data_IF_781159155510
#
_entry.id   IF_781159155510
#
_cell.length_a   1.000
_cell.length_b   1.000
_cell.length_c   1.000
_cell.angle_alpha   90.00
_cell.angle_beta   90.00
_cell.angle_gamma   90.00
#
_symmetry.space_group_name_H-M   'P 1'
#
loop_
_entity.id
_entity.type
_entity.pdbx_description
1 polymer ?
#
# COMPACT_ATOMS: atom_id res chain seq x y z
N UNK A 1 53.30 23.37 -47.76
CA UNK A 1 52.08 23.07 -48.09
C UNK A 1 50.99 21.78 -47.76
N UNK A 2 50.11 22.21 -47.32
CA UNK A 2 49.42 20.86 -46.06
C UNK A 2 48.51 20.08 -47.26
N UNK A 3 48.98 18.83 -47.35
CA UNK A 3 48.32 17.45 -48.11
C UNK A 3 47.13 16.71 -46.73
N UNK A 4 46.10 16.93 -47.54
CA UNK A 4 45.02 16.34 -47.02
C UNK A 4 45.12 14.93 -46.94
N UNK A 5 45.07 14.04 -45.93
CA UNK A 5 45.04 12.46 -45.82
C UNK A 5 43.57 12.76 -45.52
N UNK A 6 43.13 12.01 -46.89
CA UNK A 6 41.58 11.96 -46.93
C UNK A 6 41.21 9.96 -45.97
N UNK A 7 41.05 10.42 -44.69
CA UNK A 7 40.40 9.42 -43.86
C UNK A 7 39.42 8.65 -44.53
N UNK A 8 39.14 7.45 -44.90
CA UNK A 8 38.19 6.54 -45.71
C UNK A 8 37.71 6.04 -43.84
N UNK A 9 36.93 6.96 -43.31
CA UNK A 9 36.44 6.56 -42.35
C UNK A 9 35.65 4.86 -42.74
N UNK A 10 35.94 3.95 -42.50
CA UNK A 10 34.85 2.28 -42.75
C UNK A 10 33.40 2.71 -42.20
N UNK A 11 32.97 2.71 -42.92
CA UNK A 11 31.04 2.62 -42.54
C UNK A 11 31.29 1.10 -42.46
N UNK A 12 30.73 1.55 -41.03
CA UNK A 12 29.96 -0.02 -40.18
C UNK A 12 28.86 -0.21 -41.34
N UNK A 13 28.82 -1.56 -41.29
CA UNK A 13 27.57 -2.25 -42.11
C UNK A 13 26.41 -2.40 -41.50
N UNK A 14 24.70 -1.53 -42.36
CA UNK A 14 24.22 -1.14 -41.73
C UNK A 14 23.41 -2.35 -40.88
N UNK A 15 23.62 -4.10 -40.95
CA UNK A 15 22.80 -4.69 -39.96
C UNK A 15 23.64 -4.75 -39.13
N UNK A 16 24.75 -4.52 -38.60
CA UNK A 16 25.60 -4.51 -37.27
C UNK A 16 25.05 -3.47 -36.49
N UNK A 17 24.35 -2.58 -36.65
CA UNK A 17 23.79 -1.53 -36.09
C UNK A 17 22.28 -1.74 -35.76
N UNK A 18 21.61 -2.38 -36.61
CA UNK A 18 19.96 -2.99 -36.47
C UNK A 18 20.34 -3.77 -35.47
N UNK A 19 20.92 -5.10 -35.46
CA UNK A 19 21.37 -5.86 -34.42
C UNK A 19 21.45 -5.47 -33.20
N UNK A 20 22.65 -4.36 -32.85
CA UNK A 20 22.97 -3.99 -32.03
C UNK A 20 21.55 -2.83 -31.27
N UNK A 21 20.61 -2.50 -32.11
CA UNK A 21 19.34 -1.80 -31.76
C UNK A 21 18.32 -2.73 -31.38
N UNK A 22 18.10 -4.28 -31.75
CA UNK A 22 17.25 -4.82 -31.21
C UNK A 22 17.78 -5.85 -30.47
N UNK A 23 19.09 -5.93 -29.94
CA UNK A 23 19.21 -6.52 -28.69
C UNK A 23 19.00 -5.58 -27.39
N UNK A 24 19.19 -3.85 -27.44
CA UNK A 24 18.76 -3.27 -26.87
C UNK A 24 17.29 -3.01 -26.25
N UNK A 25 16.49 -2.76 -27.41
CA UNK A 25 15.29 -3.09 -27.29
C UNK A 25 14.71 -4.36 -26.39
N UNK A 26 15.20 -5.54 -27.06
CA UNK A 26 14.56 -6.87 -26.43
C UNK A 26 15.30 -6.47 -24.69
N UNK A 27 16.35 -6.62 -24.29
CA UNK A 27 16.82 -6.08 -23.26
C UNK A 27 16.02 -4.94 -22.24
N UNK A 28 15.75 -4.26 -22.83
CA UNK A 28 14.98 -3.50 -22.54
C UNK A 28 13.52 -3.80 -21.86
N UNK A 29 12.47 -4.27 -23.24
CA UNK A 29 11.68 -5.14 -22.54
C UNK A 29 11.76 -6.32 -21.39
N UNK A 30 12.78 -6.68 -21.43
CA UNK A 30 13.19 -7.91 -20.17
C UNK A 30 12.93 -7.41 -19.05
N UNK A 31 13.04 -6.12 -19.07
CA UNK A 31 13.68 -5.03 -17.46
C UNK A 31 12.00 -5.02 -17.04
N UNK A 32 11.27 -4.18 -18.33
CA UNK A 32 10.09 -3.88 -17.72
C UNK A 32 9.06 -5.41 -17.52
N UNK A 33 9.34 -6.12 -18.24
CA UNK A 33 8.77 -7.58 -18.12
C UNK A 33 9.04 -7.89 -16.42
N UNK A 34 10.06 -7.62 -16.03
CA UNK A 34 10.42 -8.01 -14.48
C UNK A 34 9.93 -6.80 -13.89
N UNK A 35 9.87 -5.75 -13.91
CA UNK A 35 9.04 -4.40 -13.38
C UNK A 35 8.16 -4.92 -13.05
N UNK A 36 7.14 -5.13 -14.25
CA UNK A 36 5.60 -5.17 -14.27
C UNK A 36 4.93 -6.95 -13.64
N UNK A 37 6.31 -7.70 -13.48
CA UNK A 37 5.61 -8.85 -12.77
C UNK A 37 5.98 -8.63 -11.22
N UNK A 38 6.74 -7.83 -10.79
CA UNK A 38 6.54 -7.00 -9.72
C UNK A 38 6.05 -6.35 -9.21
N UNK A 39 5.41 -5.20 -9.59
CA UNK A 39 3.89 -4.78 -9.53
C UNK A 39 2.92 -5.33 -9.39
N UNK A 40 2.14 -6.47 -10.19
CA UNK A 40 1.62 -7.26 -10.28
C UNK A 40 1.49 -7.84 -8.91
N UNK A 41 2.60 -8.43 -8.41
CA UNK A 41 2.73 -9.32 -7.02
C UNK A 41 2.13 -8.18 -6.01
N UNK A 42 2.26 -7.01 -6.28
CA UNK A 42 2.36 -5.94 -5.22
C UNK A 42 0.48 -5.56 -5.15
N UNK A 43 0.36 -5.73 -6.46
CA UNK A 43 -0.95 -5.45 -6.77
C UNK A 43 -1.78 -6.44 -5.96
N UNK A 44 -1.33 -7.49 -6.64
CA UNK A 44 -2.60 -8.82 -6.14
C UNK A 44 -2.23 -9.07 -4.28
N UNK A 45 -1.48 -8.56 -4.00
CA UNK A 45 -1.46 -8.52 -2.80
C UNK A 45 -2.46 -7.70 -1.68
N UNK A 46 -2.08 -6.33 -2.81
CA UNK A 46 -3.21 -5.35 -1.87
C UNK A 46 -4.94 -5.42 -2.29
N UNK A 47 -5.33 -6.29 -3.11
CA UNK A 47 -6.32 -6.62 -3.67
C UNK A 47 -7.17 -8.01 -2.86
N UNK A 48 -5.81 -9.11 -2.52
CA UNK A 48 -6.42 -10.03 -1.37
C UNK A 48 -6.03 -9.38 -0.13
N UNK A 49 -5.86 -8.14 -0.32
CA UNK A 49 -6.33 -7.84 1.51
C UNK A 49 -7.03 -7.20 1.65
N UNK A 50 -7.52 -6.17 0.56
CA UNK A 50 -9.38 -5.37 0.16
C UNK A 50 -10.44 -6.77 0.76
N UNK A 51 -10.04 -8.15 -0.57
CA UNK A 51 -10.91 -9.08 0.11
C UNK A 51 -11.50 -9.36 1.17
N UNK A 52 -10.07 -9.50 1.62
CA UNK A 52 -10.12 -10.72 3.26
C UNK A 52 -10.80 -9.76 3.80
N UNK A 53 -10.70 -8.03 4.13
CA UNK A 53 -11.39 -7.08 4.92
C UNK A 53 -12.64 -7.11 4.70
N UNK A 54 -13.13 -7.43 2.96
CA UNK A 54 -14.20 -6.95 2.83
C UNK A 54 -15.01 -8.25 3.50
N UNK A 55 -14.66 -9.10 3.74
CA UNK A 55 -15.17 -10.94 3.84
C UNK A 55 -15.30 -10.49 5.08
N UNK A 56 -13.95 -10.09 6.04
CA UNK A 56 -14.40 -10.06 7.42
C UNK A 56 -15.18 -8.80 7.87
N UNK A 57 -15.39 -7.72 7.55
CA UNK A 57 -16.41 -6.79 7.27
C UNK A 57 -17.92 -7.52 7.22
N UNK A 58 -18.13 -8.21 6.16
CA UNK A 58 -19.54 -8.49 5.78
C UNK A 58 -19.81 -9.96 6.81
N UNK A 59 -18.79 -10.69 6.91
CA UNK A 59 -19.49 -11.89 8.37
C UNK A 59 -19.62 -10.83 9.49
N UNK A 60 -19.08 -9.76 9.56
CA UNK A 60 -19.58 -9.02 10.88
C UNK A 60 -20.75 -8.76 11.01
N UNK A 61 -20.67 -7.95 10.64
CA UNK A 61 -22.28 -7.38 9.82
C UNK A 61 -23.42 -7.87 10.00
N UNK A 62 -23.12 -9.46 8.96
CA UNK A 62 -24.39 -10.64 9.14
C UNK A 62 -24.52 -11.02 10.64
N UNK A 63 -23.35 -11.56 11.34
CA UNK A 63 -22.77 -12.06 12.95
C UNK A 63 -24.24 -10.76 13.77
N UNK A 64 -23.79 -9.50 13.37
CA UNK A 64 -24.55 -8.77 14.10
C UNK A 64 -26.18 -8.59 13.82
N UNK A 65 -26.14 -8.53 12.77
CA UNK A 65 -28.03 -8.93 12.13
C UNK A 65 -28.27 -10.18 12.56
N UNK A 66 -27.58 -11.32 12.55
CA UNK A 66 -28.08 -12.44 13.32
C UNK A 66 -28.87 -12.65 14.73
N UNK A 67 -28.11 -11.96 15.43
CA UNK A 67 -28.57 -11.73 16.74
C UNK A 67 -30.02 -11.52 17.42
N UNK A 68 -30.81 -11.62 16.43
CA UNK A 68 -32.31 -10.99 16.64
C UNK A 68 -32.39 -9.58 17.39
N UNK A 69 -33.54 -9.54 17.65
CA UNK A 69 -34.44 -8.60 18.33
C UNK A 69 -35.06 -8.34 19.64
N UNK A 70 -33.76 -9.57 20.50
CA UNK A 70 -33.66 -9.54 21.91
C UNK A 70 -32.80 -9.14 22.42
N UNK A 71 -33.13 -8.69 23.57
CA UNK A 71 -32.53 -7.91 24.84
C UNK A 71 -33.01 -6.45 25.29
N UNK A 72 -32.11 -6.22 26.41
CA UNK A 72 -32.25 -4.55 26.45
C UNK A 72 -31.83 -3.48 25.39
N UNK A 73 -32.72 -2.67 25.88
CA UNK A 73 -32.49 -1.48 25.35
C UNK A 73 -31.16 -1.16 24.64
N UNK A 74 -30.31 -0.87 25.56
CA UNK A 74 -28.58 -0.84 25.71
C UNK A 74 -28.33 -2.11 24.57
N UNK A 75 -28.11 -3.70 24.47
CA UNK A 75 -28.25 -4.36 23.74
C UNK A 75 -28.79 -3.99 22.14
N UNK A 76 -29.91 -3.16 22.23
CA UNK A 76 -30.41 -2.80 21.13
C UNK A 76 -29.20 -1.57 20.32
N UNK A 77 -29.08 -0.85 20.93
CA UNK A 77 -28.49 0.31 20.83
C UNK A 77 -26.91 0.18 20.13
N UNK A 78 -26.17 -0.62 21.08
CA UNK A 78 -24.96 -1.54 20.63
C UNK A 78 -24.95 -2.02 19.40
N UNK A 79 -26.02 -3.12 18.93
CA UNK A 79 -26.43 -3.53 18.03
C UNK A 79 -26.29 -2.37 16.88
N UNK A 80 -27.10 -1.88 16.84
CA UNK A 80 -27.17 -0.54 15.92
C UNK A 80 -26.05 0.09 15.71
N UNK A 81 -25.37 0.75 16.64
CA UNK A 81 -24.17 1.17 16.48
C UNK A 81 -22.95 -0.02 15.82
N UNK A 82 -23.15 -1.06 16.09
CA UNK A 82 -22.36 -2.24 15.60
C UNK A 82 -22.85 -2.13 13.99
N UNK A 83 -23.88 -2.52 13.60
CA UNK A 83 -24.74 -2.32 12.14
C UNK A 83 -24.66 -1.21 11.29
N UNK A 84 -24.53 -0.40 11.87
CA UNK A 84 -23.93 1.11 11.14
C UNK A 84 -22.59 0.90 10.55
N UNK A 85 -22.21 0.44 11.80
CA UNK A 85 -20.19 0.69 11.60
C UNK A 85 -19.87 0.04 10.66
N UNK A 86 -20.28 -1.53 10.26
CA UNK A 86 -20.05 -2.47 9.88
C UNK A 86 -20.49 -2.21 8.17
N UNK A 87 -21.60 -1.91 8.03
CA UNK A 87 -22.28 -1.03 7.13
C UNK A 87 -21.43 -0.37 6.21
N UNK A 88 -21.10 0.72 6.66
CA UNK A 88 -19.77 1.61 6.28
C UNK A 88 -19.18 1.53 5.50
N UNK A 89 -18.51 0.59 6.65
CA UNK A 89 -17.37 -0.15 6.50
C UNK A 89 -17.26 -1.09 5.15
N UNK A 90 -18.47 -1.22 4.91
CA UNK A 90 -18.19 -2.81 3.55
C UNK A 90 -18.32 -0.86 2.58
N UNK A 91 -19.13 -0.51 2.44
CA UNK A 91 -19.74 0.61 1.76
C UNK A 91 -18.03 1.20 1.06
N UNK A 92 -17.38 1.33 2.27
CA UNK A 92 -15.81 2.04 1.79
C UNK A 92 -14.86 1.25 0.97
N UNK A 93 -15.44 -0.05 1.41
CA UNK A 93 -13.99 -1.17 1.02
C UNK A 93 -14.73 -1.68 -0.39
N UNK A 94 -16.04 -1.65 -1.05
CA UNK A 94 -16.66 -1.74 -2.11
C UNK A 94 -16.09 -0.27 -2.80
N UNK A 95 -16.38 0.91 -2.08
CA UNK A 95 -15.74 2.24 -3.53
C UNK A 95 -14.61 2.39 -3.59
N UNK A 96 -13.90 1.32 -3.20
CA UNK A 96 -12.34 1.52 -3.65
C UNK A 96 -12.14 0.67 -4.32
N UNK A 97 -12.83 -0.62 -4.98
CA UNK A 97 -12.56 -1.85 -5.59
C UNK A 97 -11.56 -2.03 -7.07
N UNK A 98 -12.45 -0.59 -7.91
CA UNK A 98 -11.77 -0.08 -8.93
C UNK A 98 -10.39 0.38 -9.45
N UNK A 99 -10.21 0.85 -8.12
CA UNK A 99 -8.64 1.56 -8.47
C UNK A 99 -8.38 2.00 -6.95
N UNK A 100 -7.85 0.64 -6.49
CA UNK A 100 -7.18 0.45 -5.44
C UNK A 100 -5.51 0.75 -4.99
N UNK A 101 -5.11 0.85 -6.48
CA UNK A 101 -3.59 1.50 -6.61
C UNK A 101 -3.39 2.01 -7.49
N UNK A 102 -2.75 3.25 -7.32
CA UNK A 102 -2.65 4.42 -8.25
C UNK A 102 -1.07 4.15 -9.13
N UNK A 103 -0.45 3.60 -8.16
CA UNK A 103 0.86 3.88 -8.60
C UNK A 103 1.98 3.46 -7.52
N UNK A 104 3.39 3.44 -7.70
CA UNK A 104 4.57 3.30 -6.61
C UNK A 104 5.26 4.74 -6.64
N UNK A 105 5.36 5.46 -5.49
CA UNK A 105 5.92 6.13 -5.31
C UNK A 105 7.03 6.21 -4.51
N UNK A 106 8.47 6.15 -5.37
CA UNK A 106 9.90 6.36 -4.36
C UNK A 106 10.44 7.33 -4.44
N UNK A 107 10.33 7.58 -2.80
CA UNK A 107 10.87 8.16 -2.02
C UNK A 107 12.83 8.46 -1.76
N UNK A 108 12.92 9.47 -3.00
CA UNK A 108 14.62 9.44 -1.91
C UNK A 108 15.11 10.27 -0.53
N UNK A 109 15.05 9.51 0.58
CA UNK A 109 15.22 9.85 1.81
C UNK A 109 16.71 10.81 1.38
N UNK A 110 16.73 12.06 1.26
CA UNK A 110 17.76 12.84 2.09
C UNK A 110 18.76 12.50 3.22
N UNK A 111 19.93 12.04 3.42
CA UNK A 111 20.19 11.56 4.80
C UNK A 111 19.55 12.51 5.74
N UNK A 112 19.41 14.04 6.12
CA UNK A 112 18.81 14.70 6.29
C UNK A 112 17.29 14.69 6.99
N UNK A 113 16.58 13.75 6.36
CA UNK A 113 14.92 13.88 6.31
C UNK A 113 14.67 12.75 7.62
N UNK A 114 15.70 11.94 7.57
CA UNK A 114 15.87 10.85 8.58
C UNK A 114 15.29 10.98 9.71
N UNK A 115 16.31 11.82 9.99
CA UNK A 115 15.86 11.92 11.64
C UNK A 115 14.51 12.73 12.41
N UNK A 116 13.92 12.94 11.24
CA UNK A 116 12.12 13.56 11.97
C UNK A 116 11.14 12.45 12.16
N UNK A 117 11.55 11.36 11.56
CA UNK A 117 10.33 10.20 11.46
C UNK A 117 10.29 8.98 12.30
N UNK A 118 11.46 9.76 13.21
CA UNK A 118 11.82 8.64 14.20
C UNK A 118 10.55 9.09 16.21
N UNK A 119 9.71 9.68 15.64
CA UNK A 119 9.60 10.01 17.26
C UNK A 119 7.65 10.05 16.76
N UNK A 120 6.99 8.67 16.74
CA UNK A 120 5.21 8.25 17.03
C UNK A 120 5.86 7.32 17.56
N UNK A 121 6.49 6.80 18.64
CA UNK A 121 6.59 5.93 19.62
C UNK A 121 5.33 6.47 20.77
N UNK A 122 4.12 6.22 20.71
CA UNK A 122 3.47 6.47 21.74
C UNK A 122 4.01 5.65 22.75
N UNK A 123 4.32 6.44 24.43
CA UNK A 123 4.50 5.43 25.13
C UNK A 123 3.61 5.35 25.99
N UNK A 124 3.06 4.29 26.53
CA UNK A 124 1.97 4.83 27.71
C UNK A 124 2.51 4.96 28.75
N UNK A 125 1.77 5.92 29.08
CA UNK A 125 1.82 6.68 30.28
C UNK A 125 1.25 6.57 31.35
N UNK A 126 1.91 5.18 32.44
CA UNK A 126 1.42 4.34 33.47
C UNK A 126 0.98 5.56 34.20
N UNK A 127 -0.17 5.43 34.65
CA UNK A 127 -0.98 6.54 35.25
C UNK A 127 -0.50 5.54 36.93
N UNK A 128 0.59 6.21 37.92
CA UNK A 128 1.12 6.16 39.07
C UNK A 128 -0.21 6.08 40.09
N UNK A 129 -0.82 5.48 40.42
CA UNK A 129 -2.02 5.60 41.43
C UNK A 129 -1.07 6.06 42.89
N UNK A 130 -0.20 6.98 43.21
CA UNK A 130 0.28 6.53 44.69
C UNK A 130 -0.81 7.11 45.90
N UNK A 131 -1.27 6.85 46.27
CA UNK A 131 -1.71 6.89 47.30
C UNK A 131 -1.30 7.54 48.48
N UNK A 132 -1.70 8.16 49.89
CA UNK A 132 -1.81 8.46 50.95
C UNK A 132 -2.74 9.31 51.85
N UNK A 133 -2.99 8.99 52.84
CA UNK A 133 -3.87 9.70 53.72
C UNK A 133 -4.94 9.85 54.04
N UNK A 134 -5.29 8.89 55.27
CA UNK A 134 -5.67 9.09 56.74
C UNK A 134 -6.33 9.98 57.44
N UNK A 135 -7.21 9.58 58.39
CA UNK A 135 -7.63 10.19 59.26
C UNK A 135 -9.59 9.88 59.19
N UNK A 136 -10.48 9.40 60.36
CA UNK A 136 -9.96 9.21 61.54
C UNK A 136 -11.14 10.02 62.79
N UNK A 137 -12.02 8.86 63.36
CA UNK A 137 -13.10 9.21 64.18
C UNK A 137 -14.22 9.30 63.49
#
# INVERSE_FOLDING_TARGET
MRGLVSQTIPSRPPHSQQEASQRAEEDAGSVREREMRGEQVVVDLAYSELDRQLAQARHSLARTEAQGVSGTHQSRGERDAYAVHYSSLVSSLEGVEDRLVFGRMDMSTSPDDASDSGASGRAPAAVSGSGRGVGGS
#
